data_IF_078345477930
#
_entry.id   IF_078345477930
#
_cell.length_a   1.000
_cell.length_b   1.000
_cell.length_c   1.000
_cell.angle_alpha   90.00
_cell.angle_beta   90.00
_cell.angle_gamma   90.00
#
_symmetry.space_group_name_H-M   'P 1'
#
loop_
_entity.id
_entity.type
_entity.pdbx_description
1 polymer ?
#
# COMPACT_ATOMS: atom_id res chain seq x y z
N UNK A 1 52.59 41.58 42.06
CA UNK A 1 53.52 40.98 41.06
C UNK A 1 52.87 40.01 39.63
N UNK A 2 53.48 40.42 38.91
CA UNK A 2 52.29 40.21 37.13
C UNK A 2 52.60 38.59 37.08
N UNK A 3 51.79 38.43 36.33
CA UNK A 3 51.88 37.37 35.62
C UNK A 3 51.42 37.51 33.73
N UNK A 4 51.48 38.09 33.15
CA UNK A 4 51.09 38.09 31.51
C UNK A 4 50.67 36.80 31.21
N UNK A 5 50.09 36.90 30.45
CA UNK A 5 49.94 36.36 28.78
C UNK A 5 48.48 36.50 27.76
N UNK A 6 48.60 37.12 26.50
CA UNK A 6 47.81 37.59 26.15
C UNK A 6 47.88 35.96 24.92
N UNK A 7 46.43 35.78 24.66
CA UNK A 7 46.35 35.56 23.09
C UNK A 7 45.12 36.31 22.78
N UNK A 8 45.47 36.65 20.94
CA UNK A 8 44.22 37.17 20.47
C UNK A 8 43.27 36.83 20.23
N UNK A 9 41.96 37.36 19.74
CA UNK A 9 40.70 36.94 19.65
C UNK A 9 40.99 36.88 17.87
N UNK A 10 41.31 36.00 17.15
CA UNK A 10 41.64 35.89 15.86
C UNK A 10 40.21 35.37 15.41
N UNK A 11 39.53 35.33 14.57
CA UNK A 11 38.42 34.73 13.91
C UNK A 11 38.82 33.49 12.84
N UNK A 12 38.68 32.55 12.80
CA UNK A 12 38.64 31.48 12.19
C UNK A 12 37.51 30.67 11.89
N UNK A 13 37.38 31.50 10.47
CA UNK A 13 36.33 31.16 9.47
C UNK A 13 36.22 29.50 9.63
N UNK A 14 35.72 28.36 9.90
CA UNK A 14 35.66 27.26 9.10
C UNK A 14 34.22 27.26 8.88
N UNK A 15 34.68 27.02 7.77
CA UNK A 15 33.38 26.75 6.33
C UNK A 15 32.80 25.55 6.38
N UNK A 16 31.89 25.07 7.15
CA UNK A 16 30.78 23.88 7.35
C UNK A 16 29.86 24.75 6.44
N UNK A 17 30.09 24.10 4.82
CA UNK A 17 29.29 24.10 4.47
C UNK A 17 27.74 23.93 4.61
N UNK A 18 26.96 24.09 5.65
CA UNK A 18 25.44 23.95 5.51
C UNK A 18 24.90 23.99 4.57
N UNK A 19 25.01 23.09 3.77
CA UNK A 19 23.92 23.11 3.09
C UNK A 19 22.20 22.92 3.18
N UNK A 20 22.18 23.91 3.24
CA UNK A 20 20.63 23.85 3.94
C UNK A 20 19.60 22.87 2.70
N UNK A 21 19.87 21.79 2.97
CA UNK A 21 18.48 20.72 2.17
C UNK A 21 17.83 21.68 1.66
N UNK A 22 17.32 22.02 0.64
CA UNK A 22 16.11 22.87 0.45
C UNK A 22 14.52 22.02 0.97
N UNK A 23 13.82 22.53 1.95
CA UNK A 23 12.51 22.25 2.10
C UNK A 23 11.82 22.12 0.84
N UNK A 24 11.75 20.62 0.22
CA UNK A 24 10.48 20.89 -0.81
C UNK A 24 9.79 20.13 -0.73
N UNK A 25 9.30 20.13 1.33
CA UNK A 25 8.14 19.29 1.51
C UNK A 25 6.81 20.39 1.44
N UNK A 26 6.39 20.94 0.50
CA UNK A 26 5.14 21.79 0.69
C UNK A 26 4.60 21.79 -0.52
N UNK A 27 3.47 20.23 -0.59
CA UNK A 27 2.39 20.23 -0.93
C UNK A 27 1.32 19.16 0.35
N UNK A 28 1.43 19.89 1.37
CA UNK A 28 0.39 19.64 2.44
C UNK A 28 -0.58 20.22 2.42
N UNK A 29 -1.50 20.11 1.43
CA UNK A 29 -2.98 20.45 0.98
C UNK A 29 -4.16 19.13 0.38
N UNK A 30 -4.28 18.29 1.36
CA UNK A 30 -5.22 17.56 1.06
C UNK A 30 -6.16 17.10 2.35
N UNK A 31 -7.09 17.83 2.26
CA UNK A 31 -8.63 17.76 2.77
C UNK A 31 -8.66 16.83 4.18
N UNK A 32 -9.23 17.36 5.47
CA UNK A 32 -9.51 16.06 6.51
C UNK A 32 -10.47 15.18 6.50
N UNK A 33 -10.20 14.68 4.54
CA UNK A 33 -11.26 13.23 3.97
C UNK A 33 -10.51 11.75 5.08
N UNK A 34 -11.41 11.30 5.15
CA UNK A 34 -10.41 10.07 5.86
C UNK A 34 -9.82 9.34 4.47
N UNK A 35 -8.79 9.22 5.22
CA UNK A 35 -7.57 8.46 4.47
C UNK A 35 -8.30 6.77 3.99
N UNK A 36 -9.44 7.23 2.71
CA UNK A 36 -9.74 5.89 2.16
C UNK A 36 -8.21 4.99 1.01
N UNK A 37 -8.10 3.63 0.88
CA UNK A 37 -7.32 2.82 0.60
C UNK A 37 -8.28 1.79 -0.17
N UNK A 38 -7.85 1.76 -1.53
CA UNK A 38 -8.45 0.55 -1.86
C UNK A 38 -7.24 -1.14 -2.27
N UNK A 39 -7.20 -2.11 -2.17
CA UNK A 39 -6.96 -2.91 -2.80
C UNK A 39 -7.41 -3.73 -4.15
N UNK A 40 -6.50 -4.12 -5.00
CA UNK A 40 -6.80 -4.16 -6.38
C UNK A 40 -6.10 -5.61 -6.72
N UNK A 41 -6.61 -6.13 -7.13
CA UNK A 41 -5.92 -7.90 -7.67
C UNK A 41 -5.20 -7.53 -9.00
N UNK A 42 -4.20 -8.52 -9.09
CA UNK A 42 -3.63 -8.51 -11.03
C UNK A 42 -3.12 -9.90 -10.83
N UNK A 43 -3.81 -10.36 -12.07
CA UNK A 43 -3.23 -12.04 -12.35
C UNK A 43 -1.59 -11.89 -13.42
N UNK A 44 -0.81 -12.77 -13.05
CA UNK A 44 0.56 -12.95 -14.07
C UNK A 44 -0.15 -13.27 -15.72
N UNK A 45 -0.21 -12.92 -16.23
CA UNK A 45 -0.29 -13.24 -18.18
C UNK A 45 1.08 -13.89 -18.77
N UNK A 46 0.58 -14.18 -19.85
CA UNK A 46 1.80 -15.37 -20.40
C UNK A 46 2.81 -14.69 -21.24
N UNK A 47 2.73 -13.93 -21.69
CA UNK A 47 3.97 -12.87 -22.45
C UNK A 47 4.63 -11.34 -21.38
N UNK A 48 4.36 -11.81 -20.09
CA UNK A 48 4.99 -10.85 -19.10
C UNK A 48 3.97 -9.61 -18.90
N UNK A 49 2.46 -10.03 -19.70
CA UNK A 49 1.52 -8.84 -19.34
C UNK A 49 0.90 -9.47 -18.33
N UNK A 50 0.16 -8.05 -17.35
CA UNK A 50 -0.67 -8.18 -16.30
C UNK A 50 -1.94 -8.33 -16.76
N UNK A 51 -2.79 -9.23 -15.90
CA UNK A 51 -4.33 -9.29 -16.14
C UNK A 51 -5.51 -8.89 -14.91
N UNK A 52 -5.91 -7.89 -15.86
CA UNK A 52 -6.13 -7.18 -14.59
C UNK A 52 -8.18 -8.05 -14.10
N UNK A 53 -7.95 -7.83 -12.37
CA UNK A 53 -9.57 -8.93 -11.79
C UNK A 53 -10.40 -7.82 -12.41
N UNK A 54 -12.00 -8.01 -12.70
CA UNK A 54 -13.03 -7.51 -13.23
C UNK A 54 -13.16 -6.39 -12.30
N UNK A 55 -12.85 -5.78 -11.33
CA UNK A 55 -13.18 -5.18 -10.22
C UNK A 55 -12.09 -4.03 -10.43
N UNK A 56 -10.67 -4.67 -10.95
CA UNK A 56 -9.82 -3.73 -11.37
C UNK A 56 -9.64 -2.67 -12.87
N UNK A 57 -10.36 -3.87 -13.37
CA UNK A 57 -10.56 -2.88 -14.98
C UNK A 57 -11.85 -2.33 -14.56
N UNK A 58 -12.53 -2.53 -13.47
CA UNK A 58 -13.84 -1.09 -13.81
C UNK A 58 -13.30 -0.14 -12.81
N UNK A 59 -12.41 -0.56 -11.99
CA UNK A 59 -11.24 0.53 -11.33
C UNK A 59 -10.44 1.25 -12.73
N UNK A 60 -9.71 0.89 -13.30
CA UNK A 60 -9.14 1.11 -14.45
C UNK A 60 -9.60 2.18 -15.40
N UNK A 61 -10.94 2.08 -15.59
CA UNK A 61 -11.75 2.82 -16.38
C UNK A 61 -12.30 3.68 -15.88
N UNK A 62 -12.58 3.99 -15.04
CA UNK A 62 -12.87 5.20 -13.85
C UNK A 62 -11.76 5.74 -13.69
N UNK A 63 -10.44 5.56 -14.06
CA UNK A 63 -9.23 6.43 -13.91
C UNK A 63 -8.52 6.95 -15.28
N UNK A 64 -9.03 6.47 -16.25
CA UNK A 64 -8.87 6.45 -17.78
C UNK A 64 -7.79 5.79 -17.95
N UNK A 65 -7.48 5.00 -17.37
CA UNK A 65 -6.28 4.07 -17.81
C UNK A 65 -4.95 4.06 -17.48
N UNK A 66 -5.15 5.09 -16.06
CA UNK A 66 -4.02 5.68 -15.22
C UNK A 66 -3.47 4.21 -14.37
N UNK A 67 -4.26 3.50 -14.15
CA UNK A 67 -4.03 2.01 -13.09
C UNK A 67 -2.78 1.15 -14.06
N UNK A 68 -3.21 0.87 -15.02
CA UNK A 68 -2.78 0.28 -15.88
C UNK A 68 -1.13 0.27 -16.59
N UNK A 69 -1.41 2.11 -16.77
CA UNK A 69 0.01 2.68 -17.36
C UNK A 69 0.85 2.76 -15.56
N UNK A 70 0.23 3.13 -14.75
CA UNK A 70 1.04 2.98 -13.18
C UNK A 70 1.73 1.74 -13.09
N UNK A 71 1.07 0.57 -13.67
CA UNK A 71 1.11 -0.75 -12.89
C UNK A 71 2.62 -0.82 -14.06
N UNK A 72 2.37 -0.97 -15.62
CA UNK A 72 3.72 -0.91 -16.54
C UNK A 72 4.62 -0.19 -16.18
N UNK A 73 4.90 1.68 -15.77
CA UNK A 73 5.70 1.91 -15.51
C UNK A 73 6.47 1.64 -14.01
N UNK A 74 5.72 0.94 -13.22
CA UNK A 74 6.35 0.76 -11.67
C UNK A 74 6.56 -0.84 -12.00
N UNK A 75 6.24 -1.46 -12.65
CA UNK A 75 6.54 -2.85 -12.92
C UNK A 75 7.27 -2.66 -14.27
N UNK A 76 8.96 -2.93 -13.42
CA UNK A 76 9.83 -3.87 -14.36
C UNK A 76 8.78 -5.19 -13.79
N UNK A 77 9.86 -6.00 -14.70
CA UNK A 77 9.14 -7.66 -14.95
C UNK A 77 7.89 -7.82 -14.06
N UNK A 78 6.81 -8.02 -14.45
CA UNK A 78 6.01 -8.74 -13.66
C UNK A 78 5.11 -8.29 -12.65
N UNK A 79 4.56 -7.99 -12.13
CA UNK A 79 4.08 -8.07 -10.59
C UNK A 79 3.55 -9.38 -9.69
N UNK A 80 4.92 -10.30 -9.34
CA UNK A 80 4.89 -11.58 -9.17
C UNK A 80 3.80 -11.53 -8.52
N UNK A 81 3.38 -13.12 -7.97
CA UNK A 81 2.97 -13.32 -6.47
C UNK A 81 3.11 -13.04 -5.26
N UNK A 82 2.06 -12.59 -4.71
CA UNK A 82 2.20 -12.18 -3.26
C UNK A 82 3.39 -10.66 -3.15
N UNK A 83 3.74 -9.81 -4.38
CA UNK A 83 3.94 -8.96 -4.53
C UNK A 83 3.12 -7.61 -4.54
N UNK A 84 3.60 -6.79 -3.72
CA UNK A 84 2.50 -5.54 -3.47
C UNK A 84 2.87 -4.12 -4.09
N UNK A 85 2.62 -3.46 -4.77
CA UNK A 85 3.35 -2.01 -4.90
C UNK A 85 1.49 -1.12 -4.59
N UNK A 86 2.25 -0.04 -4.37
CA UNK A 86 1.07 1.20 -3.37
C UNK A 86 1.83 2.44 -4.55
N UNK A 87 0.01 2.85 -5.07
CA UNK A 87 0.19 4.08 -5.74
C UNK A 87 -0.46 5.44 -5.27
N UNK A 88 -0.23 6.53 -5.37
CA UNK A 88 -0.49 7.35 -4.78
C UNK A 88 -1.49 8.19 -5.60
N UNK A 89 -2.48 8.54 -5.23
CA UNK A 89 -3.27 10.13 -5.69
C UNK A 89 -3.87 10.10 -7.28
N UNK A 90 -4.62 8.90 -7.08
CA UNK A 90 -5.61 8.20 -8.40
C UNK A 90 -6.40 9.61 -8.17
N UNK A 91 -6.74 9.93 -10.17
CA UNK A 91 -7.31 11.20 -10.03
C UNK A 91 -8.59 11.03 -9.75
N UNK A 92 -9.24 9.88 -9.34
CA UNK A 92 -10.97 9.82 -8.84
C UNK A 92 -11.04 10.36 -7.76
N UNK A 93 -10.32 11.23 -6.54
CA UNK A 93 -10.25 11.71 -5.48
C UNK A 93 -11.18 11.49 -4.41
N UNK A 94 -11.78 9.88 -4.42
CA UNK A 94 -12.19 8.95 -3.93
C UNK A 94 -11.15 8.33 -2.82
N UNK A 95 -10.09 7.84 -3.28
CA UNK A 95 -8.87 6.46 -2.73
C UNK A 95 -7.89 7.35 -3.11
N UNK A 96 -7.28 7.89 -1.44
CA UNK A 96 -5.82 8.93 -1.46
C UNK A 96 -4.68 7.68 -2.05
N UNK A 97 -4.93 6.20 -1.95
CA UNK A 97 -3.99 5.10 -2.03
C UNK A 97 -4.72 4.02 -2.96
N UNK A 98 -3.77 3.11 -3.46
CA UNK A 98 -4.28 2.22 -4.41
C UNK A 98 -3.22 1.40 -4.46
N UNK A 99 -3.42 0.52 -3.58
CA UNK A 99 -2.37 -1.11 -3.37
C UNK A 99 -3.06 -2.20 -4.56
N UNK A 100 -2.11 -2.37 -5.25
CA UNK A 100 -2.04 -3.52 -5.98
C UNK A 100 -1.37 -5.15 -6.13
N UNK A 101 -2.20 -6.06 -5.58
CA UNK A 101 -1.56 -6.80 -5.26
C UNK A 101 -1.25 -7.81 -6.50
N UNK A 102 -0.20 -8.96 -6.51
CA UNK A 102 -0.11 -9.92 -7.25
C UNK A 102 -0.75 -11.71 -6.71
N UNK A 103 -1.80 -12.07 -7.64
CA UNK A 103 -2.47 -13.14 -6.85
C UNK A 103 -1.77 -14.44 -8.04
N UNK A 104 -0.44 -14.10 -8.81
CA UNK A 104 -0.01 -14.99 -9.75
C UNK A 104 -1.00 -15.34 -11.10
N UNK A 105 -1.01 -16.99 -11.04
CA UNK A 105 -1.76 -17.58 -12.52
C UNK A 105 -3.16 -17.53 -11.94
N UNK A 106 -3.66 -17.17 -13.08
CA UNK A 106 -5.60 -17.32 -13.57
C UNK A 106 -5.87 -19.15 -13.18
N UNK A 107 -6.72 -18.94 -12.73
CA UNK A 107 -7.49 -20.47 -12.38
C UNK A 107 -6.42 -21.76 -11.80
N UNK A 108 -6.33 -21.19 -10.90
CA UNK A 108 -5.47 -22.83 -9.94
C UNK A 108 -6.47 -22.99 -9.00
N UNK A 109 -6.36 -24.70 -8.73
CA UNK A 109 -6.92 -24.99 -7.85
C UNK A 109 -6.95 -25.65 -6.64
N UNK A 110 -6.85 -26.92 -6.93
CA UNK A 110 -6.54 -27.73 -5.44
C UNK A 110 -5.47 -28.66 -6.23
N UNK A 111 -4.60 -27.89 -4.72
CA UNK A 111 -2.82 -28.87 -5.15
C UNK A 111 -2.67 -30.12 -4.26
N UNK A 112 -2.79 -31.13 -4.76
CA UNK A 112 -2.83 -32.70 -4.15
C UNK A 112 -1.39 -32.92 -3.46
N UNK A 113 -0.40 -32.07 -3.87
CA UNK A 113 0.67 -32.34 -2.81
C UNK A 113 0.79 -31.40 -1.50
N UNK A 114 0.45 -30.08 -1.67
CA UNK A 114 0.19 -29.53 -0.57
C UNK A 114 -1.05 -29.50 0.08
N UNK A 115 -2.13 -30.27 -0.36
CA UNK A 115 -3.61 -30.63 0.03
C UNK A 115 -4.02 -29.36 0.34
N UNK A 116 -4.40 -28.13 -0.37
CA UNK A 116 -4.78 -26.85 0.22
C UNK A 116 -5.47 -26.11 -1.60
N UNK A 117 -5.87 -25.79 -1.43
CA UNK A 117 -6.56 -25.04 -2.63
C UNK A 117 -5.73 -23.60 -2.95
N UNK A 118 -4.58 -23.74 -4.03
CA UNK A 118 -3.59 -22.88 -4.55
C UNK A 118 -4.24 -21.31 -4.63
N UNK A 119 -5.45 -21.26 -5.03
CA UNK A 119 -6.33 -19.89 -5.62
C UNK A 119 -6.51 -19.37 -4.30
N UNK A 120 -7.49 -19.91 -3.92
CA UNK A 120 -8.08 -19.19 -2.40
C UNK A 120 -6.84 -18.55 -1.50
N UNK A 121 -5.86 -19.36 -1.62
CA UNK A 121 -4.11 -19.25 -0.37
C UNK A 121 -3.83 -17.94 -1.04
N UNK A 122 -3.48 -17.79 -2.42
CA UNK A 122 -2.94 -16.98 -3.12
C UNK A 122 -3.96 -15.61 -2.42
N UNK A 123 -4.87 -15.73 -3.12
CA UNK A 123 -5.65 -14.19 -2.59
C UNK A 123 -5.84 -14.31 -1.24
N UNK A 124 -5.86 -14.70 -0.19
CA UNK A 124 -5.19 -14.89 1.39
C UNK A 124 -3.87 -13.97 1.32
N UNK A 125 -2.79 -14.72 1.14
CA UNK A 125 -1.61 -13.86 1.01
C UNK A 125 -1.75 -12.54 0.13
N UNK A 126 -2.36 -12.33 -1.08
CA UNK A 126 -2.30 -11.12 -1.62
C UNK A 126 -2.92 -9.81 -1.47
N UNK A 127 -3.80 -10.44 -0.74
CA UNK A 127 -4.89 -9.23 -0.18
C UNK A 127 -4.42 -8.79 1.59
N UNK A 128 -3.13 -9.89 2.29
CA UNK A 128 -2.89 -9.66 3.56
C UNK A 128 -1.39 -8.88 3.35
N UNK A 129 -1.15 -8.72 2.12
CA UNK A 129 -0.29 -7.85 1.64
C UNK A 129 -0.13 -6.66 1.02
N UNK A 130 -1.26 -6.62 0.75
CA UNK A 130 -2.13 -5.34 0.26
C UNK A 130 -2.57 -4.17 1.43
N UNK A 131 -3.26 -5.07 2.31
CA UNK A 131 -3.94 -4.42 3.60
C UNK A 131 -2.32 -3.74 4.92
N UNK A 132 -1.45 -4.92 4.98
CA UNK A 132 -0.85 -4.84 5.81
C UNK A 132 0.29 -3.49 4.91
N UNK A 133 0.33 -3.13 3.36
CA UNK A 133 1.21 -2.11 2.65
C UNK A 133 0.60 -0.98 2.91
N UNK A 134 -0.76 -1.06 3.25
CA UNK A 134 -1.52 0.50 3.28
C UNK A 134 -1.66 0.84 4.84
N UNK A 135 -1.57 -0.43 5.56
CA UNK A 135 -1.67 -0.32 7.37
C UNK A 135 0.11 0.85 7.21
N UNK A 136 0.84 0.27 7.02
CA UNK A 136 2.37 0.50 7.24
C UNK A 136 2.24 2.32 6.42
N UNK A 137 1.31 2.63 5.67
CA UNK A 137 1.33 4.15 5.30
C UNK A 137 0.23 4.72 6.34
N UNK A 138 -0.37 4.44 7.34
CA UNK A 138 -1.77 5.18 7.94
C UNK A 138 -2.64 5.24 6.91
N UNK A 139 -3.00 4.37 6.63
CA UNK A 139 -4.56 3.68 5.67
C UNK A 139 -5.39 2.94 6.63
N UNK A 140 -6.54 3.72 7.03
CA UNK A 140 -7.50 2.95 8.40
C UNK A 140 -8.26 2.39 7.58
N UNK A 141 -8.75 3.09 6.67
CA UNK A 141 -10.06 2.98 5.74
C UNK A 141 -9.94 1.70 4.53
N UNK A 142 -9.70 0.85 4.32
CA UNK A 142 -9.36 -0.09 3.44
C UNK A 142 -10.86 -0.67 2.73
N UNK A 143 -10.66 -0.63 1.16
CA UNK A 143 -11.60 -1.06 0.78
C UNK A 143 -11.06 -2.45 -0.22
N UNK A 144 -11.70 -3.13 -0.22
CA UNK A 144 -10.85 -4.77 -0.84
C UNK A 144 -11.64 -5.08 -2.14
N UNK A 145 -10.70 -5.23 -2.96
CA UNK A 145 -11.44 -6.60 -4.57
C UNK A 145 -11.70 -8.04 -3.62
N UNK A 146 -13.31 -8.24 -4.41
CA UNK A 146 -13.28 -9.64 -4.22
C UNK A 146 -12.23 -10.69 -4.92
N UNK A 147 -12.11 -10.40 -5.81
CA UNK A 147 -10.93 -11.34 -6.71
C UNK A 147 -11.28 -12.58 -7.30
N UNK A 148 -12.25 -12.65 -7.11
CA UNK A 148 -12.81 -14.17 -7.28
C UNK A 148 -13.37 -14.76 -6.51
N UNK A 149 -12.79 -14.39 -5.35
CA UNK A 149 -13.18 -15.39 -3.54
C UNK A 149 -13.61 -14.49 -2.74
N UNK A 150 -14.92 -13.72 -2.35
CA UNK A 150 -14.90 -12.65 -1.48
C UNK A 150 -14.18 -13.22 -0.21
N UNK A 151 -14.35 -14.43 -0.23
CA UNK A 151 -14.30 -15.41 1.74
C UNK A 151 -12.97 -15.24 1.55
N UNK A 152 -12.01 -15.57 0.86
CA UNK A 152 -10.56 -15.80 0.97
C UNK A 152 -10.00 -14.39 1.06
N UNK A 153 -10.38 -12.83 0.37
CA UNK A 153 -10.61 -11.77 0.47
C UNK A 153 -10.17 -11.60 1.82
N UNK A 154 -11.96 -11.64 2.43
CA UNK A 154 -11.78 -11.21 3.69
C UNK A 154 -10.82 -11.53 4.95
N UNK A 155 -11.06 -13.19 4.63
CA UNK A 155 -9.96 -13.80 5.48
C UNK A 155 -8.83 -13.28 5.65
N UNK A 156 -8.00 -13.47 4.48
CA UNK A 156 -6.39 -12.29 4.59
C UNK A 156 -6.57 -10.95 4.76
N UNK A 157 -7.57 -10.29 4.18
CA UNK A 157 -7.50 -8.71 5.26
C UNK A 157 -8.29 -8.79 6.58
N UNK A 158 -8.48 -9.65 7.42
CA UNK A 158 -8.99 -9.27 8.63
C UNK A 158 -7.60 -9.82 9.41
N UNK A 159 -7.13 -10.93 8.76
CA UNK A 159 -6.30 -11.94 9.32
C UNK A 159 -4.50 -11.07 9.78
N UNK A 160 -4.74 -10.61 8.49
CA UNK A 160 -3.34 -9.46 8.13
C UNK A 160 -3.54 -8.29 9.05
N UNK A 161 -4.64 -7.92 9.43
CA UNK A 161 -4.91 -6.32 10.16
C UNK A 161 -5.17 -6.95 11.80
N UNK A 162 -5.39 -7.87 12.00
CA UNK A 162 -5.49 -8.03 13.29
C UNK A 162 -4.32 -7.82 14.45
N UNK A 163 -4.73 -7.59 15.65
CA UNK A 163 -3.31 -7.51 16.68
C UNK A 163 -4.01 -7.36 17.66
N UNK A 164 -3.29 -8.22 18.66
CA UNK A 164 -4.15 -8.77 20.37
C UNK A 164 -3.07 -7.51 20.80
N UNK A 165 -3.89 -6.48 21.68
CA UNK A 165 -3.86 -5.18 22.23
C UNK A 165 -4.12 -5.45 23.18
N UNK A 166 -5.25 -6.04 23.94
CA UNK A 166 -5.74 -6.17 25.36
C UNK A 166 -4.77 -5.70 26.47
N UNK A 167 -3.50 -6.13 27.15
CA UNK A 167 -2.70 -5.89 27.99
C UNK A 167 -2.01 -4.43 27.86
N UNK A 168 -2.02 -4.18 26.58
CA UNK A 168 -0.90 -2.84 25.93
C UNK A 168 -1.45 -1.66 26.68
N UNK A 169 -1.15 -0.59 27.27
CA UNK A 169 -0.89 0.56 28.00
C UNK A 169 -2.16 1.34 26.62
N UNK A 170 -2.89 2.04 27.22
CA UNK A 170 -4.07 2.67 26.27
C UNK A 170 -3.44 3.42 25.42
N UNK A 171 -2.14 4.47 26.10
CA UNK A 171 -1.33 5.08 25.03
C UNK A 171 -0.71 4.24 23.59
N UNK A 172 -0.60 2.82 24.04
CA UNK A 172 0.79 2.31 22.84
C UNK A 172 -0.84 1.41 22.10
N UNK A 173 -2.10 1.60 21.97
CA UNK A 173 -2.62 1.19 21.77
C UNK A 173 -2.94 1.35 20.13
N UNK A 174 -2.65 0.64 19.09
CA UNK A 174 -2.21 1.04 17.84
C UNK A 174 -4.29 0.90 17.29
N UNK A 175 -4.64 1.48 16.61
CA UNK A 175 -6.01 2.02 15.80
C UNK A 175 -6.05 0.93 14.70
N UNK A 176 -6.63 0.01 14.84
CA UNK A 176 -6.83 -0.89 13.35
C UNK A 176 -7.59 -0.45 12.49
N UNK A 177 -6.77 -1.49 11.35
CA UNK A 177 -7.84 -0.67 9.75
C UNK A 177 -9.54 -1.24 9.88
N UNK A 178 -10.20 -0.68 9.39
CA UNK A 178 -11.84 -1.58 8.92
C UNK A 178 -11.53 -1.71 7.23
N UNK A 179 -12.06 -2.86 7.02
CA UNK A 179 -12.08 -3.48 6.12
C UNK A 179 -13.66 -3.52 5.55
N UNK A 180 -13.55 -3.06 4.41
CA UNK A 180 -14.99 -3.43 3.35
C UNK A 180 -14.83 -3.64 1.94
N UNK A 181 -15.91 -4.69 1.83
CA UNK A 181 -15.64 -5.14 0.51
C UNK A 181 -16.38 -3.74 -0.86
N UNK A 182 -14.75 -4.28 -1.75
CA UNK A 182 -14.91 -2.50 -2.88
C UNK A 182 -16.04 -3.24 -3.74
N UNK A 183 -17.16 -1.98 -4.16
CA UNK A 183 -18.08 -1.92 -5.12
C UNK A 183 -19.23 -2.25 -4.76
N UNK A 184 -19.44 -2.31 -3.42
CA UNK A 184 -20.85 -3.06 -2.51
C UNK A 184 -21.76 -1.63 -2.46
N UNK A 185 -21.70 -0.62 -3.23
CA UNK A 185 -22.45 0.61 -3.08
C UNK A 185 -23.65 0.98 -4.48
N UNK A 186 -23.71 -0.23 -5.19
CA UNK A 186 -24.42 -0.38 -6.47
C UNK A 186 -26.08 -0.95 -6.07
N UNK A 187 -26.22 -0.99 -4.89
CA UNK A 187 -27.63 -1.31 -4.09
C UNK A 187 -28.04 -0.66 -3.79
N UNK A 188 -28.18 0.88 -4.53
CA UNK A 188 -29.42 1.71 -3.72
C UNK A 188 -30.04 2.55 -4.24
#
# INVERSE_FOLDING_TARGET
>A
MASFRIINSKVVVSSVVNLKFHEHFRNLYHCKKMKKGLVLGVYEGEKNDVVLTPSAAKYNELVNGKLLENISFSAGPILKKSKTRVFWSMESGEYNCVAVVGLGKQNLGYNSLEEIDEGKENIRVAVAAGCSALDAVDIKSIEVDSMGDAEAAAEGAILSTWIFQEFKNRANKKKLPTVSLYGSEEDQ
#
